data_IF_151240212545
#
_entry.id   IF_151240212545
#
_cell.length_a   1.000
_cell.length_b   1.000
_cell.length_c   1.000
_cell.angle_alpha   90.00
_cell.angle_beta   90.00
_cell.angle_gamma   90.00
#
_symmetry.space_group_name_H-M   'P 1'
#
loop_
_entity.id
_entity.type
_entity.pdbx_description
1 polymer ?
#
# COMPACT_ATOMS: atom_id res chain seq x y z
N UNK A 1 18.84 -30.14 -16.75
CA UNK A 1 19.10 -29.22 -17.76
C UNK A 1 17.40 -29.03 -17.28
N UNK A 2 17.67 -27.97 -16.69
CA UNK A 2 16.17 -27.11 -16.19
C UNK A 2 15.93 -26.04 -16.71
N UNK A 3 14.57 -25.82 -17.85
CA UNK A 3 14.80 -24.82 -18.72
C UNK A 3 13.49 -24.14 -17.72
N UNK A 4 14.08 -22.77 -17.01
CA UNK A 4 13.52 -22.34 -16.45
C UNK A 4 12.51 -21.20 -17.59
N UNK A 5 10.98 -21.64 -16.95
CA UNK A 5 9.70 -20.89 -17.72
C UNK A 5 10.14 -19.23 -18.00
N UNK A 6 10.19 -18.45 -18.64
CA UNK A 6 10.68 -17.01 -18.68
C UNK A 6 9.15 -16.96 -18.97
N UNK A 7 8.55 -16.11 -17.91
CA UNK A 7 6.82 -16.05 -18.02
C UNK A 7 7.47 -14.38 -19.00
N UNK A 8 6.90 -14.54 -20.12
CA UNK A 8 7.01 -13.02 -20.84
C UNK A 8 5.47 -12.68 -20.66
N UNK A 9 5.54 -11.25 -19.69
CA UNK A 9 4.18 -10.44 -19.48
C UNK A 9 3.87 -10.28 -20.95
N UNK A 10 2.41 -10.05 -21.83
CA UNK A 10 1.91 -9.93 -23.43
C UNK A 10 2.43 -8.37 -22.98
N UNK A 11 3.56 -7.87 -24.41
CA UNK A 11 4.03 -6.63 -24.25
C UNK A 11 2.66 -5.57 -25.27
N UNK A 12 1.90 -4.87 -24.68
CA UNK A 12 0.77 -3.97 -25.35
C UNK A 12 1.54 -3.58 -26.33
N UNK A 13 1.14 -3.18 -27.51
CA UNK A 13 1.28 -2.65 -28.57
C UNK A 13 0.57 -1.33 -29.04
N UNK A 14 1.48 -0.33 -27.95
CA UNK A 14 1.14 1.08 -28.05
C UNK A 14 1.30 1.32 -30.15
N UNK A 15 -0.46 1.93 -30.02
CA UNK A 15 0.11 2.76 -31.13
C UNK A 15 0.08 4.55 -31.44
N UNK A 16 1.00 4.60 -31.74
CA UNK A 16 1.54 6.40 -31.60
C UNK A 16 0.43 7.42 -31.61
N UNK A 17 0.00 8.39 -30.76
CA UNK A 17 -0.07 9.74 -30.27
C UNK A 17 0.25 10.50 -29.52
N UNK A 18 0.98 11.06 -29.93
CA UNK A 18 1.54 12.47 -29.31
C UNK A 18 2.07 12.86 -28.24
N UNK A 19 2.95 13.20 -27.72
CA UNK A 19 3.61 13.60 -26.26
C UNK A 19 3.37 14.67 -26.16
N UNK A 20 2.50 14.91 -24.48
CA UNK A 20 2.99 15.90 -23.78
C UNK A 20 3.89 15.51 -22.32
N UNK A 21 4.88 16.55 -22.27
CA UNK A 21 6.03 16.11 -21.70
C UNK A 21 5.37 16.79 -19.82
N UNK A 22 4.98 15.59 -19.34
CA UNK A 22 5.43 15.40 -17.96
C UNK A 22 6.15 14.34 -17.66
N UNK A 23 6.73 14.56 -16.34
CA UNK A 23 8.06 13.57 -15.83
C UNK A 23 7.56 12.30 -16.13
N UNK A 24 7.10 11.81 -17.14
CA UNK A 24 7.07 10.18 -17.40
C UNK A 24 7.66 9.42 -18.39
N UNK A 25 8.56 8.53 -17.43
CA UNK A 25 9.64 7.78 -18.88
C UNK A 25 9.70 6.45 -18.34
N UNK A 26 8.58 5.63 -18.19
CA UNK A 26 8.79 4.42 -18.24
C UNK A 26 7.31 3.54 -18.82
N UNK A 27 6.70 2.84 -19.25
CA UNK A 27 5.67 2.35 -19.39
C UNK A 27 5.84 0.66 -18.22
N UNK A 28 6.56 0.25 -18.16
CA UNK A 28 7.13 -0.53 -16.79
C UNK A 28 5.51 -0.23 -15.97
N UNK A 29 4.68 -0.73 -16.01
CA UNK A 29 3.44 -1.13 -15.26
C UNK A 29 3.64 -0.44 -13.71
N UNK A 30 3.81 0.58 -13.15
CA UNK A 30 4.50 1.19 -12.19
C UNK A 30 3.39 -0.05 -11.08
N UNK A 31 3.65 0.09 -10.06
CA UNK A 31 2.90 -0.40 -9.30
C UNK A 31 2.03 0.43 -8.41
N UNK A 32 2.43 1.92 -8.72
CA UNK A 32 1.80 2.74 -7.64
C UNK A 32 0.52 3.26 -8.70
N UNK A 33 0.24 3.00 -10.07
CA UNK A 33 -1.30 2.99 -10.97
C UNK A 33 -2.50 2.28 -10.24
N UNK A 34 -2.02 1.05 -10.01
CA UNK A 34 -2.95 -0.21 -9.20
C UNK A 34 -3.36 0.70 -7.90
N UNK A 35 -2.10 1.00 -6.76
CA UNK A 35 -2.54 1.40 -6.05
C UNK A 35 -3.28 2.59 -5.42
N UNK A 36 -3.06 3.70 -6.73
CA UNK A 36 -3.42 4.98 -6.81
C UNK A 36 -5.00 4.55 -6.99
N UNK A 37 -5.27 3.54 -8.16
CA UNK A 37 -6.71 3.85 -8.65
C UNK A 37 -7.56 3.15 -8.02
N UNK A 38 -7.03 1.74 -7.25
CA UNK A 38 -7.71 1.79 -5.57
C UNK A 38 -8.34 1.94 -4.70
N UNK A 39 -6.91 3.57 -4.36
CA UNK A 39 -7.31 4.07 -3.06
C UNK A 39 -8.35 4.84 -3.69
N UNK A 40 -8.26 5.81 -4.75
CA UNK A 40 -9.31 6.57 -5.69
C UNK A 40 -10.47 6.11 -5.66
N UNK A 41 -11.06 4.85 -6.02
CA UNK A 41 -12.06 3.80 -5.85
C UNK A 41 -12.48 3.78 -4.78
N UNK A 42 -11.91 3.34 -3.24
CA UNK A 42 -12.42 3.13 -2.38
C UNK A 42 -12.67 4.72 -1.42
N UNK A 43 -11.77 5.53 -1.89
CA UNK A 43 -12.38 6.82 -1.31
C UNK A 43 -13.69 7.55 -1.51
N UNK A 44 -14.01 7.02 -2.76
CA UNK A 44 -14.90 7.85 -3.49
C UNK A 44 -16.11 6.80 -2.79
N UNK A 45 -16.01 5.57 -2.89
CA UNK A 45 -17.12 4.55 -2.13
C UNK A 45 -17.15 5.07 -0.79
N UNK A 46 -16.81 4.74 0.06
CA UNK A 46 -16.52 5.17 1.50
C UNK A 46 -16.68 6.81 2.37
N UNK A 47 -16.89 7.69 1.09
CA UNK A 47 -17.03 9.49 1.28
C UNK A 47 -16.09 9.67 1.88
N UNK A 48 -15.30 9.11 3.06
CA UNK A 48 -14.37 9.89 3.56
C UNK A 48 -13.23 8.71 4.14
N UNK A 49 -11.78 8.90 3.94
CA UNK A 49 -10.84 7.41 4.49
C UNK A 49 -9.91 8.58 4.72
N UNK A 50 -8.74 8.07 5.73
CA UNK A 50 -7.68 8.64 5.75
C UNK A 50 -6.48 8.08 5.13
N UNK A 51 -5.81 8.41 4.85
CA UNK A 51 -4.49 8.19 3.72
C UNK A 51 -3.29 8.62 4.15
N UNK A 52 -2.70 7.38 4.65
CA UNK A 52 -1.11 7.57 5.40
C UNK A 52 -0.10 7.25 4.35
N UNK A 53 0.69 8.18 3.28
CA UNK A 53 1.78 7.25 2.46
C UNK A 53 3.44 7.63 2.76
N UNK A 54 4.04 6.74 3.04
CA UNK A 54 5.44 6.83 3.21
C UNK A 54 6.43 5.59 2.56
N UNK A 55 7.69 5.99 2.45
CA UNK A 55 8.87 5.44 2.33
C UNK A 55 9.56 4.82 3.57
N UNK A 56 9.87 3.50 2.95
CA UNK A 56 10.77 2.39 4.12
C UNK A 56 12.21 2.24 3.03
N UNK A 57 12.89 1.82 4.20
CA UNK A 57 14.62 1.57 4.15
C UNK A 57 14.57 0.75 4.94
N UNK A 58 15.21 -0.53 4.17
CA UNK A 58 15.10 -1.92 4.29
C UNK A 58 15.83 -3.03 3.53
N UNK A 59 17.79 -2.15 3.33
CA UNK A 59 18.44 -2.82 2.13
C UNK A 59 18.39 -4.02 2.64
N UNK A 60 19.01 -4.52 3.82
CA UNK A 60 19.51 -5.76 4.42
C UNK A 60 18.25 -6.85 4.69
N UNK A 61 16.77 -6.38 3.79
CA UNK A 61 16.12 -7.37 4.15
C UNK A 61 15.52 -7.76 5.07
N UNK A 62 15.82 -7.24 5.92
CA UNK A 62 15.28 -8.00 8.13
C UNK A 62 13.76 -7.26 8.38
N UNK A 63 12.98 -6.71 7.35
CA UNK A 63 11.71 -5.96 8.01
C UNK A 63 12.11 -4.84 8.84
N UNK A 64 12.77 -4.74 8.89
CA UNK A 64 13.15 -3.40 10.01
C UNK A 64 13.42 -2.04 9.04
N UNK A 65 13.73 -1.22 9.65
CA UNK A 65 13.71 0.11 9.71
C UNK A 65 15.35 0.02 9.67
N UNK A 66 16.62 0.37 8.43
CA UNK A 66 17.12 0.39 8.42
C UNK A 66 17.81 2.03 9.22
N UNK A 67 18.95 2.01 9.82
CA UNK A 67 19.49 3.08 10.63
C UNK A 67 19.51 4.36 9.60
N UNK A 68 20.71 4.03 8.50
CA UNK A 68 21.20 4.69 7.17
C UNK A 68 20.17 5.25 5.90
N UNK A 69 19.49 5.84 6.06
CA UNK A 69 18.56 6.15 5.24
C UNK A 69 18.82 7.37 3.94
N UNK A 70 20.02 7.12 3.77
CA UNK A 70 20.91 8.13 2.94
C UNK A 70 20.76 7.47 1.28
N UNK A 71 20.39 5.98 1.12
CA UNK A 71 20.04 5.67 -0.33
C UNK A 71 18.78 5.93 -0.72
N UNK A 72 18.60 5.48 -2.22
CA UNK A 72 16.81 5.43 -2.31
C UNK A 72 15.93 4.43 -1.19
N UNK A 73 14.90 5.17 -1.54
CA UNK A 73 13.45 4.20 -0.20
C UNK A 73 13.70 2.88 -1.55
N UNK A 74 13.79 1.78 -0.44
CA UNK A 74 13.27 0.16 -1.33
C UNK A 74 12.27 -0.36 -1.40
N UNK A 75 11.00 0.72 -0.34
CA UNK A 75 9.67 0.26 -0.28
C UNK A 75 9.12 1.64 -0.18
N UNK A 76 7.43 1.55 -0.75
CA UNK A 76 6.51 2.12 -0.23
C UNK A 76 5.40 1.59 0.44
N UNK A 77 5.02 2.23 1.76
CA UNK A 77 4.14 1.88 2.40
C UNK A 77 2.74 2.52 1.90
N UNK A 78 1.61 2.37 2.50
CA UNK A 78 0.33 2.78 2.27
C UNK A 78 -0.80 2.27 3.36
N UNK A 79 -1.37 3.30 4.35
CA UNK A 79 -1.98 2.60 5.02
C UNK A 79 -3.32 3.84 5.00
N UNK A 80 -4.17 3.17 4.86
CA UNK A 80 -5.86 3.38 4.97
C UNK A 80 -6.18 3.07 5.85
N UNK A 81 -6.93 4.38 6.25
CA UNK A 81 -8.23 4.19 7.96
C UNK A 81 -9.25 4.52 7.50
N UNK A 82 -10.32 3.63 7.64
CA UNK A 82 -11.96 3.99 8.16
C UNK A 82 -12.32 3.97 9.02
N UNK A 83 -13.73 4.44 8.68
CA UNK A 83 -15.36 4.11 10.28
C UNK A 83 -15.59 3.25 9.55
N UNK A 84 -16.20 2.17 10.20
CA UNK A 84 -17.15 1.12 9.69
C UNK A 84 -18.59 1.49 10.27
N UNK A 85 -18.55 2.79 11.27
CA UNK A 85 -19.20 3.45 11.65
C UNK A 85 -19.24 5.16 11.78
N UNK A 86 -20.41 6.24 11.77
CA UNK A 86 -20.23 7.36 12.04
C UNK A 86 -18.55 7.49 12.37
N UNK A 87 -18.08 8.93 11.74
CA UNK A 87 -16.79 9.55 11.77
C UNK A 87 -17.47 10.85 12.97
N UNK A 88 -16.07 11.05 13.63
CA UNK A 88 -16.00 12.55 14.69
C UNK A 88 -16.73 14.32 13.99
N UNK A 89 -17.07 14.78 14.13
CA UNK A 89 -17.32 15.63 13.83
C UNK A 89 -16.39 16.72 13.18
N UNK A 90 -14.95 16.42 13.64
CA UNK A 90 -13.94 17.57 12.59
C UNK A 90 -13.66 16.09 11.92
N UNK A 91 -13.89 14.98 12.03
CA UNK A 91 -14.07 13.51 11.14
C UNK A 91 -12.23 13.33 11.24
N UNK A 92 -11.36 13.26 12.27
CA UNK A 92 -9.65 12.42 12.71
C UNK A 92 -10.06 11.25 12.86
N UNK A 93 -11.36 11.06 13.35
CA UNK A 93 -11.07 9.94 13.50
C UNK A 93 -12.74 8.87 14.21
N UNK A 94 -12.83 8.04 14.76
CA UNK A 94 -13.79 7.17 14.49
C UNK A 94 -14.85 7.63 15.61
N UNK A 95 -16.23 7.78 15.58
CA UNK A 95 -16.98 8.04 17.09
C UNK A 95 -17.40 7.06 17.71
N UNK A 96 -17.09 5.76 17.44
CA UNK A 96 -16.77 4.15 17.82
C UNK A 96 -15.10 3.97 17.63
N UNK A 97 -14.51 3.72 18.44
CA UNK A 97 -12.83 3.40 18.21
C UNK A 97 -13.14 1.71 17.58
N UNK A 98 -13.90 1.30 18.07
CA UNK A 98 -14.22 -0.49 18.05
C UNK A 98 -14.50 -0.17 16.82
N UNK A 99 -15.06 0.53 15.61
CA UNK A 99 -15.44 0.29 14.76
C UNK A 99 -14.39 1.27 13.91
N UNK A 100 -12.72 1.20 14.02
CA UNK A 100 -12.06 1.32 13.03
C UNK A 100 -11.52 0.22 12.34
N UNK A 101 -10.88 0.62 11.11
CA UNK A 101 -10.53 -0.67 10.57
C UNK A 101 -9.30 -0.21 9.53
N UNK A 102 -8.66 -0.85 9.08
CA UNK A 102 -7.35 -0.61 8.52
C UNK A 102 -7.03 -1.37 7.60
N UNK A 103 -6.33 -0.91 6.77
CA UNK A 103 -5.95 -1.71 5.26
C UNK A 103 -4.82 -1.27 5.16
N UNK A 104 -3.72 -1.58 5.14
CA UNK A 104 -1.83 -1.83 4.61
C UNK A 104 -1.31 -2.22 3.65
N UNK A 105 -0.50 -1.75 3.14
CA UNK A 105 0.53 -2.02 2.28
C UNK A 105 1.63 -2.07 2.29
N UNK A 106 2.66 -2.80 1.64
CA UNK A 106 3.96 -2.67 1.50
C UNK A 106 4.59 -2.87 0.46
N UNK A 107 4.75 -2.11 -0.67
CA UNK A 107 5.21 -2.64 -2.18
C UNK A 107 7.11 -2.09 -2.28
N UNK A 108 7.53 -3.38 -2.23
CA UNK A 108 8.77 -3.11 -2.68
C UNK A 108 8.83 -2.21 -3.91
N UNK A 109 10.16 -1.30 -4.19
CA UNK A 109 10.37 -0.36 -5.54
C UNK A 109 11.01 -1.73 -6.55
N UNK A 110 9.82 -1.63 -7.55
CA UNK A 110 10.09 -2.43 -8.34
C UNK A 110 9.49 -1.83 -10.12
N UNK A 111 10.60 -2.57 -10.44
CA UNK A 111 10.83 -2.14 -12.82
C UNK A 111 8.73 -2.89 -12.62
N UNK A 112 7.89 -2.92 -12.12
CA UNK A 112 6.93 -3.14 -12.12
C UNK A 112 6.54 -4.70 -12.06
N UNK A 113 5.30 -5.27 -12.25
CA UNK A 113 5.14 -6.77 -11.77
C UNK A 113 5.15 -7.61 -12.97
N UNK A 114 6.50 -8.64 -12.07
CA UNK A 114 6.78 -9.59 -13.24
C UNK A 114 6.12 -11.02 -13.21
N UNK A 115 4.88 -11.38 -12.48
CA UNK A 115 4.41 -12.55 -12.46
C UNK A 115 2.97 -12.36 -13.60
N UNK A 116 2.96 -11.06 -13.98
CA UNK A 116 1.83 -10.68 -14.89
C UNK A 116 0.29 -10.71 -14.04
N UNK A 117 -0.10 -10.48 -12.91
CA UNK A 117 -1.32 -10.43 -12.49
C UNK A 117 -2.13 -9.41 -12.33
N UNK A 118 -2.97 -9.68 -12.14
CA UNK A 118 -4.33 -8.66 -12.14
C UNK A 118 -3.77 -7.54 -11.25
N UNK A 119 -4.71 -6.26 -11.20
CA UNK A 119 -4.52 -4.84 -10.02
C UNK A 119 -4.80 -5.99 -9.40
N UNK A 120 -5.64 -6.56 -8.91
CA UNK A 120 -6.42 -6.70 -7.70
C UNK A 120 -5.27 -8.05 -6.94
N UNK A 121 -4.95 -9.06 -7.36
CA UNK A 121 -4.23 -9.65 -7.22
C UNK A 121 -2.96 -9.69 -6.42
N UNK A 122 -2.26 -8.31 -7.21
CA UNK A 122 -1.33 -7.50 -7.28
C UNK A 122 -0.95 -6.98 -5.75
N UNK A 123 -2.27 -5.99 -5.97
CA UNK A 123 -2.44 -5.38 -4.26
C UNK A 123 -2.65 -6.14 -3.31
N UNK A 124 -3.76 -7.49 -3.11
CA UNK A 124 -3.99 -8.49 -2.38
C UNK A 124 -2.57 -8.81 -1.99
N UNK A 125 -1.72 -9.52 -2.66
CA UNK A 125 0.24 -9.67 -2.21
C UNK A 125 0.29 -9.29 -1.58
N UNK A 126 0.56 -7.68 -1.59
CA UNK A 126 1.64 -6.62 -1.34
C UNK A 126 0.65 -5.93 0.36
N UNK A 127 -0.56 -6.54 0.43
CA UNK A 127 -1.02 -6.54 1.64
C UNK A 127 -0.17 -6.59 2.59
N UNK A 128 -0.67 -5.63 4.20
CA UNK A 128 0.84 -6.03 5.27
C UNK A 128 -0.37 -5.68 6.26
N UNK A 129 0.22 -6.26 7.66
CA UNK A 129 -0.07 -5.95 8.99
C UNK A 129 0.46 -4.49 9.13
N UNK A 130 -0.53 -3.51 10.05
CA UNK A 130 -0.46 -2.22 9.99
C UNK A 130 1.04 -2.44 11.07
N UNK A 131 1.45 -3.41 11.82
CA UNK A 131 2.67 -3.50 12.68
C UNK A 131 3.74 -3.79 11.45
N UNK A 132 4.01 -4.36 10.28
CA UNK A 132 4.76 -4.83 9.44
C UNK A 132 5.29 -3.22 8.99
N UNK A 133 4.45 -2.66 8.89
CA UNK A 133 4.31 -0.53 8.16
C UNK A 133 5.33 -0.48 9.56
N UNK A 134 4.68 -0.18 10.67
CA UNK A 134 5.27 0.17 11.94
C UNK A 134 7.51 0.13 11.89
N UNK A 135 7.68 -1.43 11.88
CA UNK A 135 8.52 -2.26 11.75
C UNK A 135 9.57 -1.32 10.25
N UNK A 136 9.07 -1.61 9.47
CA UNK A 136 9.95 -1.45 8.28
C UNK A 136 9.67 0.10 7.88
N UNK A 137 9.06 1.69 8.86
CA UNK A 137 9.53 2.87 8.36
C UNK A 137 9.99 3.20 9.53
N UNK A 138 10.14 2.14 10.92
CA UNK A 138 10.28 3.00 12.58
C UNK A 138 9.17 3.65 12.58
N UNK A 139 7.74 4.10 12.03
CA UNK A 139 7.00 4.71 13.25
C UNK A 139 5.83 3.98 13.47
N UNK A 140 5.12 4.50 14.37
CA UNK A 140 4.48 4.03 15.59
C UNK A 140 3.40 4.50 15.17
N UNK A 141 1.83 3.64 15.25
CA UNK A 141 0.55 4.30 14.90
C UNK A 141 -0.26 3.79 16.08
N UNK A 142 -0.60 5.16 16.69
CA UNK A 142 -1.37 4.79 17.67
C UNK A 142 -3.13 6.13 17.52
N UNK A 143 -3.79 5.16 17.09
CA UNK A 143 -5.06 6.05 16.77
C UNK A 143 -6.13 6.33 17.34
N UNK A 144 -6.36 8.02 17.41
CA UNK A 144 -7.61 8.18 18.42
C UNK A 144 -8.59 7.54 18.84
N UNK A 145 -9.10 7.69 20.27
CA UNK A 145 -10.24 6.78 20.77
C UNK A 145 -10.35 5.46 20.66
N UNK A 146 -9.19 4.73 20.08
CA UNK A 146 -8.79 3.32 19.99
C UNK A 146 -8.44 2.68 21.16
N UNK A 147 -9.47 2.05 21.78
CA UNK A 147 -9.00 1.00 22.91
C UNK A 147 -7.38 0.86 22.70
N UNK A 148 -7.03 -0.25 23.85
CA UNK A 148 -5.38 -0.56 23.71
C UNK A 148 -5.36 -2.21 22.94
N UNK A 149 -6.21 -2.98 23.51
CA UNK A 149 -6.65 -4.11 22.91
C UNK A 149 -7.19 -3.92 21.54
N UNK A 150 -8.13 -3.39 21.21
CA UNK A 150 -8.57 -2.63 19.48
C UNK A 150 -7.09 -2.53 18.56
N UNK A 151 -6.62 -1.75 19.44
CA UNK A 151 -5.03 -1.33 18.61
C UNK A 151 -4.07 -2.08 18.52
N UNK A 152 -4.14 -3.02 19.11
CA UNK A 152 -3.47 -4.47 19.06
C UNK A 152 -3.95 -5.38 18.33
N UNK A 153 -5.28 -5.48 17.54
CA UNK A 153 -5.99 -6.02 17.08
C UNK A 153 -5.72 -5.90 15.63
N UNK A 154 -5.79 -4.33 15.73
CA UNK A 154 -5.68 -4.00 14.18
C UNK A 154 -4.45 -3.88 13.78
N UNK A 155 -3.49 -4.00 14.62
CA UNK A 155 -1.92 -3.95 14.05
C UNK A 155 -1.10 -5.18 13.65
N UNK A 156 -2.11 -6.16 14.10
CA UNK A 156 -1.92 -8.00 13.88
C UNK A 156 -2.83 -8.07 13.07
N UNK A 157 -4.37 -7.81 12.35
CA UNK A 157 -5.03 -8.06 11.81
C UNK A 157 -4.43 -8.24 10.52
N UNK A 158 -4.54 -9.51 10.17
CA UNK A 158 -4.07 -10.02 9.08
C UNK A 158 -5.13 -9.95 7.60
N UNK A 159 -4.61 -9.57 6.46
CA UNK A 159 -5.84 -9.12 5.27
C UNK A 159 -5.91 -10.49 4.59
N UNK A 160 -7.10 -11.06 4.35
CA UNK A 160 -7.36 -11.46 3.26
C UNK A 160 -8.43 -11.68 1.85
N UNK A 161 -9.18 -10.27 2.19
CA UNK A 161 -9.60 -9.39 0.95
C UNK A 161 -9.12 -7.91 1.24
N UNK A 162 -9.22 -7.12 -0.25
CA UNK A 162 -9.36 -5.97 -0.41
C UNK A 162 -11.18 -5.25 0.09
N UNK A 163 -11.39 -4.08 -0.20
CA UNK A 163 -12.10 -3.45 1.09
C UNK A 163 -13.34 -3.35 0.03
#
# INVERSE_FOLDING_TARGET
MSSRYEIQCPTVKITDVQETRSLSANPRKDVLDPLNKYTIAVSKELGRLIIVTGTAFDHNYDGLADMNRTNTASHLYRVLIRCKSEWSSDGLYCKNGLKTDVLAFIFPHMNGDANCMTSEDLLLQYTARLKDVELISGLVFDLPRVPAHHMMYLKLKVVTYLW
#
